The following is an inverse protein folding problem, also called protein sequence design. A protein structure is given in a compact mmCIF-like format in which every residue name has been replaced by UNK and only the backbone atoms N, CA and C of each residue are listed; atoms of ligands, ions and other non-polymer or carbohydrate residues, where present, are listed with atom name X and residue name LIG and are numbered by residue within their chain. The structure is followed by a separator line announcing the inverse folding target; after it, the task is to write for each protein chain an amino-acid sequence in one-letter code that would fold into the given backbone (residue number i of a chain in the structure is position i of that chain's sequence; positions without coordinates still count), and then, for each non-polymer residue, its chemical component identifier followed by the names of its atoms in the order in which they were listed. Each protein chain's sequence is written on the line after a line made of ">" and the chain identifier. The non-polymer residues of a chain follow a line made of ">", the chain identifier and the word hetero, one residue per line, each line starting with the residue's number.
data_IF_023678905682
#
_entry.id   IF_023678905682
#
_cell.length_a   1.000
_cell.length_b   1.000
_cell.length_c   1.000
_cell.angle_alpha   90.00
_cell.angle_beta   90.00
_cell.angle_gamma   90.00
#
_symmetry.space_group_name_H-M   'P 1'
#
loop_
_entity.id
_entity.type
_entity.pdbx_description
1 polymer ?
#
# COMPACT_ATOMS: atom_id res chain seq x y z
N UNK A 1 24.21 -4.94 -9.99
CA UNK A 1 23.37 -5.86 -10.06
C UNK A 1 23.32 -6.54 -9.34
N UNK A 2 21.64 -7.53 -8.80
CA UNK A 2 21.46 -8.52 -8.04
C UNK A 2 22.51 -9.82 -8.35
N UNK A 3 22.87 -10.28 -7.17
CA UNK A 3 24.31 -11.57 -7.44
C UNK A 3 23.12 -13.09 -7.94
N UNK A 4 21.73 -13.03 -7.67
CA UNK A 4 21.21 -14.06 -7.94
C UNK A 4 19.93 -12.73 -8.71
N UNK A 5 19.07 -14.09 -9.42
CA UNK A 5 18.08 -13.57 -10.11
C UNK A 5 16.90 -13.13 -8.90
N UNK A 6 16.34 -11.71 -9.08
CA UNK A 6 15.41 -11.29 -8.48
C UNK A 6 13.89 -11.67 -8.78
N UNK A 7 13.39 -13.28 -7.95
CA UNK A 7 12.41 -13.32 -8.80
C UNK A 7 11.21 -12.49 -7.74
N UNK A 8 10.32 -11.62 -8.00
CA UNK A 8 9.68 -10.65 -7.33
C UNK A 8 8.42 -11.54 -7.10
N UNK A 9 8.19 -12.11 -7.42
CA UNK A 9 6.86 -13.35 -6.75
C UNK A 9 7.14 -14.02 -5.46
N UNK A 10 8.85 -14.39 -5.20
CA UNK A 10 8.93 -15.01 -3.58
C UNK A 10 9.93 -14.10 -2.64
N UNK A 11 10.23 -12.93 -3.15
CA UNK A 11 11.33 -11.92 -2.52
C UNK A 11 10.46 -10.53 -2.32
N UNK A 12 10.21 -10.20 -1.16
CA UNK A 12 10.02 -9.10 -0.37
C UNK A 12 10.75 -7.99 -1.27
N UNK A 13 10.57 -6.56 -1.38
CA UNK A 13 10.86 -5.44 -1.87
C UNK A 13 11.74 -5.30 -0.57
N UNK A 14 12.13 -5.07 0.26
CA UNK A 14 12.89 -5.17 1.49
C UNK A 14 14.13 -5.92 0.93
N UNK A 15 14.56 -6.84 0.29
CA UNK A 15 15.32 -7.45 0.18
C UNK A 15 16.18 -6.71 -1.08
N UNK A 16 15.46 -5.88 -1.75
CA UNK A 16 16.26 -4.87 -2.96
C UNK A 16 16.58 -3.47 -1.98
N UNK A 17 16.29 -3.27 -1.13
CA UNK A 17 17.06 -2.19 -0.05
C UNK A 17 18.05 -2.84 0.91
N UNK A 18 17.97 -3.88 0.63
CA UNK A 18 19.30 -4.41 1.32
C UNK A 18 20.40 -4.40 1.64
N UNK A 19 21.53 -4.30 1.59
CA UNK A 19 23.07 -4.48 1.55
C UNK A 19 23.14 -5.73 1.36
N UNK A 20 22.95 -6.63 2.44
CA UNK A 20 23.30 -7.75 2.14
C UNK A 20 22.40 -8.84 0.95
N UNK A 21 21.63 -8.87 0.37
CA UNK A 21 20.75 -9.51 -0.90
C UNK A 21 21.36 -8.19 -1.68
N UNK A 22 21.66 -7.23 -1.93
CA UNK A 22 22.32 -6.33 -2.94
C UNK A 22 23.08 -5.37 -2.56
N UNK A 23 24.16 -5.68 -2.69
CA UNK A 23 25.65 -5.36 -1.71
C UNK A 23 25.88 -4.22 -2.96
N UNK A 24 25.74 -3.94 -4.06
CA UNK A 24 26.63 -2.78 -5.06
C UNK A 24 25.04 -1.48 -4.96
N UNK A 25 24.28 -1.80 -4.96
CA UNK A 25 22.95 -1.32 -5.58
C UNK A 25 21.75 -0.68 -4.79
N UNK A 26 21.80 -1.21 -3.44
CA UNK A 26 20.74 -1.37 -2.51
C UNK A 26 19.85 0.23 -2.33
N UNK A 27 21.18 1.45 -2.70
CA UNK A 27 21.09 2.70 -2.49
C UNK A 27 20.01 3.28 -3.67
N UNK A 28 20.33 2.14 -4.76
CA UNK A 28 19.36 3.18 -5.92
C UNK A 28 18.15 2.67 -5.79
N UNK A 29 17.32 1.23 -5.69
CA UNK A 29 15.97 1.40 -5.06
C UNK A 29 15.36 1.87 -3.65
N UNK A 30 16.29 2.19 -2.57
CA UNK A 30 16.01 2.63 -1.87
C UNK A 30 15.63 4.55 -2.06
N UNK A 31 16.17 4.70 -2.81
CA UNK A 31 16.19 6.70 -3.14
C UNK A 31 15.02 6.53 -4.05
N UNK A 32 14.89 5.02 -4.76
CA UNK A 32 13.68 5.50 -5.81
C UNK A 32 12.29 5.43 -5.24
N UNK A 33 12.09 4.54 -4.10
CA UNK A 33 11.00 4.25 -3.59
C UNK A 33 11.02 5.76 -2.54
N UNK A 34 11.88 6.25 -1.85
CA UNK A 34 11.67 7.25 -1.27
C UNK A 34 11.20 8.39 -1.82
N UNK A 35 11.78 8.70 -3.09
CA UNK A 35 11.61 9.91 -4.16
C UNK A 35 9.74 9.58 -4.37
N UNK A 36 9.43 8.26 -4.70
CA UNK A 36 8.51 8.17 -5.05
C UNK A 36 7.32 8.27 -4.18
N UNK A 37 7.63 7.77 -3.31
CA UNK A 37 6.68 8.45 -1.64
C UNK A 37 6.81 10.18 -1.70
N UNK A 38 8.07 10.60 -1.77
CA UNK A 38 7.83 11.93 -1.75
C UNK A 38 6.95 12.79 -2.44
N UNK A 39 7.08 12.15 -4.29
CA UNK A 39 5.93 12.54 -5.33
C UNK A 39 4.14 12.42 -5.06
N UNK A 40 4.19 11.59 -3.99
CA UNK A 40 2.54 11.32 -3.58
C UNK A 40 2.15 12.22 -3.09
N UNK A 41 2.63 13.05 -2.42
CA UNK A 41 2.49 13.96 -1.54
C UNK A 41 1.44 15.19 -2.31
N UNK A 42 1.85 15.99 -3.41
CA UNK A 42 0.86 16.69 -4.20
C UNK A 42 -0.77 16.11 -3.98
N UNK A 43 -0.54 14.34 -4.95
CA UNK A 43 -1.68 13.79 -4.81
C UNK A 43 -2.81 13.35 -3.57
N UNK A 44 -2.09 13.19 -2.60
CA UNK A 44 -2.84 13.27 -0.96
C UNK A 44 -3.65 14.62 -0.71
N UNK A 45 -3.05 15.77 -1.37
CA UNK A 45 -3.49 16.70 -0.96
C UNK A 45 -5.25 17.07 -1.79
N UNK A 46 -4.60 16.79 -3.36
CA UNK A 46 -5.16 16.53 -4.29
C UNK A 46 -6.72 15.53 -4.49
N UNK A 47 -6.22 14.63 -3.31
CA UNK A 47 -7.70 13.52 -3.14
C UNK A 47 -8.28 14.33 -1.82
N UNK A 48 -7.42 15.33 -1.56
CA UNK A 48 -8.21 15.48 0.17
C UNK A 48 -9.59 16.20 -0.57
N UNK A 49 -9.18 17.57 -1.60
CA UNK A 49 -9.66 18.18 -1.90
C UNK A 49 -11.25 17.95 -2.86
N UNK A 50 -11.33 16.44 -3.35
CA UNK A 50 -12.16 15.81 -3.79
C UNK A 50 -12.96 15.07 -3.33
N UNK A 51 -11.98 14.49 -1.81
CA UNK A 51 -12.98 13.76 -0.53
C UNK A 51 -13.89 14.69 -0.11
N UNK A 52 -13.43 15.89 0.21
CA UNK A 52 -14.05 17.00 1.05
C UNK A 52 -15.26 16.96 0.59
N UNK A 53 -15.76 17.40 -0.56
CA UNK A 53 -17.30 17.26 -1.45
C UNK A 53 -18.14 16.60 -0.89
N UNK A 54 -17.53 15.23 -0.19
CA UNK A 54 -18.48 13.86 0.40
C UNK A 54 -18.24 13.95 1.78
N UNK A 55 -17.13 14.35 2.45
CA UNK A 55 -16.90 14.30 3.86
C UNK A 55 -15.62 15.01 4.19
N UNK A 56 -15.91 16.21 4.77
CA UNK A 56 -14.67 16.69 4.97
C UNK A 56 -14.11 16.10 6.34
N UNK A 57 -14.24 15.31 7.18
CA UNK A 57 -13.88 14.63 8.23
C UNK A 57 -12.95 13.22 7.62
N UNK A 58 -13.81 12.87 6.94
CA UNK A 58 -13.09 11.61 6.36
C UNK A 58 -12.14 11.65 5.10
N UNK A 59 -12.33 13.05 4.41
CA UNK A 59 -11.13 13.55 3.85
C UNK A 59 -9.70 13.78 4.64
N UNK A 60 -9.71 14.65 5.86
CA UNK A 60 -9.19 14.92 7.17
C UNK A 60 -8.43 13.29 7.25
N UNK A 61 -8.79 12.51 7.72
CA UNK A 61 -8.63 11.33 8.02
C UNK A 61 -7.89 10.72 6.88
N UNK A 62 -8.22 10.86 5.36
CA UNK A 62 -7.52 10.01 4.63
C UNK A 62 -6.34 10.82 4.21
N UNK A 63 -6.18 12.21 4.10
CA UNK A 63 -4.83 13.09 4.10
C UNK A 63 -3.94 12.91 5.10
N UNK A 64 -4.04 12.49 6.06
CA UNK A 64 -3.46 12.31 7.44
C UNK A 64 -2.91 10.87 7.56
N UNK A 65 -3.44 10.18 7.14
CA UNK A 65 -3.35 8.91 6.69
C UNK A 65 -2.57 8.35 5.80
N UNK A 66 -2.49 9.29 4.48
CA UNK A 66 -1.69 9.17 3.38
C UNK A 66 -0.27 9.68 3.75
N UNK A 67 -0.59 11.04 4.29
CA UNK A 67 0.65 11.47 4.71
C UNK A 67 1.58 10.62 5.78
N UNK A 68 0.86 10.32 7.07
CA UNK A 68 2.11 9.22 7.45
C UNK A 68 2.15 7.81 7.02
N UNK A 69 1.64 7.57 6.19
CA UNK A 69 2.10 6.73 5.37
C UNK A 69 3.61 6.72 4.47
N UNK A 70 3.38 7.69 3.86
CA UNK A 70 4.38 8.27 2.88
C UNK A 70 5.79 8.57 3.95
N UNK A 71 5.65 9.29 5.12
CA UNK A 71 6.67 9.64 6.08
C UNK A 71 7.19 7.84 6.77
N UNK A 72 6.52 7.00 7.06
CA UNK A 72 6.46 5.87 7.27
C UNK A 72 7.69 5.04 6.31
N UNK A 73 7.19 5.17 5.00
CA UNK A 73 7.71 4.76 3.65
C UNK A 73 8.89 5.32 3.53
N UNK A 74 9.25 6.79 3.87
CA UNK A 74 10.41 7.54 3.49
C UNK A 74 11.93 6.94 4.38
N UNK A 75 10.85 7.00 5.94
CA UNK A 75 11.64 6.50 7.04
C UNK A 75 12.05 4.80 6.87
N UNK A 76 11.43 4.05 5.66
CA UNK A 76 11.88 2.61 5.40
C UNK A 76 12.74 2.42 4.69
N UNK A 77 13.00 3.49 3.72
CA UNK A 77 13.92 3.75 3.04
C UNK A 77 15.31 4.34 3.37
N UNK A 78 15.39 4.98 4.46
CA UNK A 78 16.73 5.12 5.35
C UNK A 78 17.28 4.56 6.47
N UNK A 79 15.98 2.92 6.88
CA UNK A 79 16.51 2.32 7.97
C UNK A 79 17.10 0.98 7.22
N UNK A 80 18.08 0.86 7.47
CA UNK A 80 18.51 -0.64 6.49
C UNK A 80 18.04 -1.47 7.38
N UNK A 81 17.64 -2.86 6.70
CA UNK A 81 16.67 -3.99 6.82
C UNK A 81 17.78 -5.07 8.09
N UNK A 82 19.13 -4.80 8.41
CA UNK A 82 19.94 -5.75 9.23
C UNK A 82 20.00 -4.92 10.06
N UNK A 83 19.54 -3.66 10.68
CA UNK A 83 20.03 -3.16 11.62
C UNK A 83 18.83 -4.04 12.80
N UNK A 84 19.62 -5.03 14.52
CA UNK A 84 19.26 -5.59 15.14
C UNK A 84 18.41 -4.96 16.16
N UNK A 85 18.08 -3.53 15.93
CA UNK A 85 17.16 -3.05 16.75
C UNK A 85 15.53 -3.82 16.87
N UNK A 86 14.79 -4.26 17.68
CA UNK A 86 13.63 -4.39 17.57
C UNK A 86 12.56 -3.95 18.35
N UNK A 87 11.65 -3.43 17.88
CA UNK A 87 10.68 -2.49 18.33
C UNK A 87 9.43 -3.36 18.61
N UNK A 88 9.11 -3.05 20.02
CA UNK A 88 8.16 -4.32 20.70
C UNK A 88 8.97 -5.36 21.23
N UNK A 89 10.00 -5.47 21.04
CA UNK A 89 11.15 -6.97 20.89
C UNK A 89 10.10 -8.10 19.89
N UNK A 90 10.07 -7.89 18.99
CA UNK A 90 9.12 -8.74 17.91
C UNK A 90 9.66 -8.15 16.29
N UNK A 91 9.56 -7.00 15.97
CA UNK A 91 9.82 -6.28 14.52
C UNK A 91 11.19 -5.88 14.70
N UNK A 92 11.84 -5.97 13.32
CA UNK A 92 12.95 -5.34 13.36
C UNK A 92 12.36 -3.46 12.96
N UNK A 93 13.07 -2.59 13.07
CA UNK A 93 12.49 -1.14 12.70
C UNK A 93 12.20 -1.30 11.01
N UNK A 94 13.02 -1.77 10.52
CA UNK A 94 12.80 -1.08 9.00
C UNK A 94 11.39 -2.26 8.79
N UNK A 95 10.83 -3.32 9.23
CA UNK A 95 9.85 -4.12 9.08
C UNK A 95 8.35 -3.16 9.75
N UNK A 96 9.02 -2.81 11.15
CA UNK A 96 7.68 -2.23 11.42
C UNK A 96 7.29 -1.05 10.53
N UNK A 97 8.11 -0.20 10.10
CA UNK A 97 7.98 0.85 9.86
C UNK A 97 7.72 0.57 8.16
N UNK A 98 7.93 -0.56 7.55
CA UNK A 98 7.75 -0.98 5.87
C UNK A 98 5.98 -1.32 6.46
N UNK A 99 5.25 -2.23 7.49
CA UNK A 99 3.94 -2.29 7.96
C UNK A 99 3.11 -1.17 8.17
N UNK A 100 4.08 -0.18 8.97
CA UNK A 100 3.26 0.91 9.77
C UNK A 100 2.84 1.79 8.06
N UNK A 101 3.94 2.12 7.18
CA UNK A 101 3.34 2.59 5.92
C UNK A 101 2.10 1.94 5.31
N UNK A 102 2.36 0.80 4.99
CA UNK A 102 1.36 -0.42 3.94
C UNK A 102 -0.12 -0.24 5.15
N UNK A 103 0.15 0.12 6.90
CA UNK A 103 -1.16 0.18 6.95
C UNK A 103 -1.37 1.66 7.08
N UNK A 104 -0.75 2.89 6.58
CA UNK A 104 -1.84 4.52 7.10
C UNK A 104 -2.35 4.27 5.38
N UNK A 105 -1.36 3.91 4.77
CA UNK A 105 -1.42 3.98 3.02
C UNK A 105 -2.84 3.19 3.09
N UNK A 106 -3.22 2.20 3.16
CA UNK A 106 -4.30 1.34 3.11
C UNK A 106 -5.67 1.55 4.05
N UNK A 107 -5.60 2.69 5.13
CA UNK A 107 -6.38 3.46 5.91
C UNK A 107 -7.09 4.14 4.95
N UNK A 108 -5.86 5.37 4.50
CA UNK A 108 -6.40 6.25 3.00
C UNK A 108 -6.79 6.13 2.35
N UNK A 109 -6.57 4.67 1.33
CA UNK A 109 -7.51 3.98 0.09
C UNK A 109 -8.83 3.75 0.62
N UNK A 110 -9.21 3.60 1.87
CA UNK A 110 -10.63 2.77 2.83
C UNK A 110 -11.00 3.89 2.47
N UNK A 111 -10.63 5.20 2.88
CA UNK A 111 -11.08 6.24 3.22
C UNK A 111 -12.01 6.72 1.78
N UNK A 112 -11.06 6.78 1.09
CA UNK A 112 -11.67 6.61 -0.09
C UNK A 112 -12.35 6.01 -1.12
N UNK A 113 -12.50 4.83 -0.78
CA UNK A 113 -13.57 3.55 -1.04
C UNK A 113 -14.55 4.38 -0.17
N UNK A 114 -14.54 4.38 0.43
CA UNK A 114 -15.96 5.34 1.59
C UNK A 114 -16.73 5.91 0.76
N UNK A 115 -15.44 7.16 0.65
CA UNK A 115 -16.52 8.34 -0.27
C UNK A 115 -17.11 8.15 -1.49
N UNK A 116 -16.17 6.80 -2.38
CA UNK A 116 -16.16 6.96 -3.60
C UNK A 116 -17.99 5.83 -3.20
N UNK A 117 -18.13 4.82 -2.27
CA UNK A 117 -19.79 3.98 -2.12
C UNK A 117 -20.55 4.95 -2.04
N UNK A 118 -20.58 6.22 -1.18
CA UNK A 118 -21.49 7.18 -1.29
C UNK A 118 -21.57 8.15 -2.68
N UNK A 119 -20.97 8.36 -2.91
CA UNK A 119 -20.87 8.50 -4.44
C UNK A 119 -21.20 7.93 -5.49
N UNK A 120 -21.35 6.83 -5.66
CA UNK A 120 -21.02 5.51 -6.95
C UNK A 120 -22.44 5.88 -7.73
N UNK A 121 -23.94 6.31 -6.98
CA UNK A 121 -25.32 5.89 -7.64
C UNK A 121 -25.18 7.64 -8.83
N UNK A 122 -24.40 8.84 -8.71
CA UNK A 122 -24.47 9.61 -9.27
C UNK A 122 -23.96 9.54 -10.83
N UNK A 123 -23.15 9.09 -11.44
CA UNK A 123 -22.77 9.40 -12.66
C UNK A 123 -22.00 7.67 -12.34
N UNK A 124 -21.70 7.17 -13.99
CA UNK A 124 -20.94 6.18 -14.21
C UNK A 124 -19.49 5.79 -13.98
N UNK A 125 -18.76 7.17 -14.13
CA UNK A 125 -17.75 7.79 -13.79
C UNK A 125 -17.65 6.98 -12.20
N UNK A 126 -18.56 7.65 -11.02
CA UNK A 126 -18.26 7.35 -9.64
C UNK A 126 -18.36 5.93 -9.35
N UNK A 127 -19.90 5.24 -10.40
CA UNK A 127 -19.44 3.50 -10.22
C UNK A 127 -18.18 3.00 -10.83
N UNK A 128 -17.82 3.33 -11.62
CA UNK A 128 -16.40 2.73 -11.72
C UNK A 128 -15.34 3.17 -10.81
N UNK A 129 -14.96 4.32 -10.50
CA UNK A 129 -13.93 4.70 -9.51
C UNK A 129 -14.11 3.92 -8.51
N UNK A 130 -15.67 3.59 -7.86
CA UNK A 130 -15.92 2.98 -6.17
C UNK A 130 -15.22 1.30 -6.80
N UNK A 131 -15.87 0.95 -8.14
CA UNK A 131 -15.56 -0.77 -8.14
C UNK A 131 -13.60 -0.82 -8.28
N UNK A 132 -12.88 0.26 -8.88
CA UNK A 132 -11.64 -0.18 -9.35
C UNK A 132 -10.71 0.62 -7.97
N UNK A 133 -11.46 1.25 -7.37
CA UNK A 133 -10.39 2.05 -5.62
C UNK A 133 -10.56 0.06 -4.83
N UNK A 134 -12.90 -0.43 -4.80
CA UNK A 134 -12.73 -0.99 -3.82
C UNK A 134 -11.63 -2.28 -4.33
N UNK A 135 -11.54 -2.38 -5.72
CA UNK A 135 -11.01 -3.39 -5.99
C UNK A 135 -8.96 -3.84 -5.84
N UNK A 136 -8.65 -2.83 -6.16
CA UNK A 136 -7.11 -2.46 -5.92
C UNK A 136 -6.77 -2.27 -4.36
N UNK A 137 -7.62 -2.02 -3.49
CA UNK A 137 -7.45 -2.01 -1.56
C UNK A 137 -7.70 -3.16 -1.57
N UNK A 138 -9.15 -4.11 -1.60
CA UNK A 138 -9.16 -5.43 -0.87
C UNK A 138 -8.12 -6.35 -1.43
N UNK A 139 -7.97 -6.40 -2.34
CA UNK A 139 -7.26 -7.38 -3.19
C UNK A 139 -5.76 -7.13 -2.52
N UNK A 140 -5.01 -6.96 -2.59
CA UNK A 140 -3.85 -6.67 -1.83
C UNK A 140 -3.70 -6.84 0.20
N UNK A 141 -4.85 -5.84 0.26
CA UNK A 141 -5.08 -5.76 1.90
C UNK A 141 -5.58 -7.34 2.22
N UNK A 142 -6.52 -7.93 1.45
CA UNK A 142 -7.13 -9.82 1.86
C UNK A 142 -5.52 -10.57 1.72
N UNK A 143 -5.07 -10.21 1.10
CA UNK A 143 -3.55 -11.08 0.36
C UNK A 143 -3.07 -10.86 1.54
N UNK A 144 -2.12 -9.63 2.29
CA UNK A 144 -1.66 -9.60 3.00
C UNK A 144 -1.82 -10.22 4.50
N UNK A 145 -3.06 -9.94 4.98
CA UNK A 145 -4.06 -10.45 5.91
C UNK A 145 -4.10 -11.47 5.93
N UNK A 146 -3.99 -12.60 4.81
CA UNK A 146 -4.53 -14.12 4.89
C UNK A 146 -3.27 -14.67 4.95
N UNK A 147 -1.90 -14.03 4.20
CA UNK A 147 -0.35 -14.45 4.34
C UNK A 147 0.15 -14.36 5.71
N UNK A 148 -0.23 -13.41 5.92
CA UNK A 148 0.19 -13.28 7.65
C UNK A 148 -0.45 -14.05 8.86
N UNK A 149 -1.75 -14.14 8.64
CA UNK A 149 -2.75 -15.00 9.33
C UNK A 149 -1.88 -16.36 9.17
N UNK A 150 -1.93 -16.92 8.26
CA UNK A 150 -1.72 -18.35 7.79
C UNK A 150 -0.23 -18.50 8.13
N UNK A 151 0.80 -17.66 8.12
CA UNK A 151 2.77 -17.47 8.95
C UNK A 151 2.15 -17.92 10.22
N UNK A 152 1.26 -17.17 10.84
CA UNK A 152 0.80 -17.12 12.39
C UNK A 152 0.10 -18.26 12.72
N UNK A 153 -0.40 -18.94 12.24
CA UNK A 153 -1.19 -20.42 12.36
C UNK A 153 -0.18 -21.16 12.35
N UNK A 154 0.72 -21.42 11.33
CA UNK A 154 1.49 -22.52 10.79
C UNK A 154 3.01 -22.36 11.50
N UNK A 155 2.86 -21.49 12.20
CA UNK A 155 4.53 -21.24 13.38
C UNK A 155 4.41 -22.67 14.33
N UNK A 156 3.38 -22.76 15.06
CA UNK A 156 3.35 -24.16 15.88
C UNK A 156 3.49 -25.16 15.52
N UNK A 157 3.57 -25.26 13.92
CA UNK A 157 3.57 -26.46 13.33
C UNK A 157 2.11 -27.96 13.52
N UNK A 158 1.09 -27.32 13.92
CA UNK A 158 0.25 -28.45 14.08
C UNK A 158 -0.36 -29.05 13.17
N UNK A 159 -0.32 -30.21 13.10
CA UNK A 159 -0.43 -31.64 12.49
C UNK A 159 -1.86 -31.16 11.19
N UNK A 160 -2.58 -30.57 11.53
CA UNK A 160 -3.64 -29.96 10.64
C UNK A 160 -3.22 -29.12 9.47
N UNK A 161 -2.05 -27.90 10.12
CA UNK A 161 -1.60 -26.86 9.11
C UNK A 161 -0.69 -27.39 7.71
N UNK A 162 0.12 -28.69 7.85
CA UNK A 162 1.37 -29.62 7.45
C UNK A 162 0.60 -29.81 5.95
N UNK A 163 -0.53 -30.38 6.07
CA UNK A 163 -1.01 -30.27 4.15
C UNK A 163 -1.39 -29.19 3.74
N UNK A 164 -1.84 -28.15 4.56
CA UNK A 164 -2.24 -26.69 3.79
C UNK A 164 -1.09 -26.02 3.54
N UNK A 165 -0.25 -26.15 4.35
CA UNK A 165 0.90 -25.58 4.32
C UNK A 165 1.87 -26.25 2.61
N UNK A 166 1.68 -27.61 2.57
CA UNK A 166 2.23 -27.88 2.08
C UNK A 166 1.69 -27.78 0.06
N UNK A 167 0.46 -28.04 0.50
CA UNK A 167 -0.27 -27.27 -0.69
C UNK A 167 0.09 -26.05 -1.13
N UNK A 168 0.17 -25.04 -0.36
CA UNK A 168 0.30 -23.31 -0.29
C UNK A 168 1.71 -22.98 -0.83
N UNK A 169 2.71 -23.91 -0.20
CA UNK A 169 4.23 -23.75 -0.49
C UNK A 169 4.87 -23.76 -1.64
N UNK A 170 4.04 -23.95 -2.85
CA UNK A 170 4.09 -24.18 -4.46
C UNK A 170 3.37 -22.47 -4.98
N UNK A 171 2.45 -22.54 -4.14
CA UNK A 171 1.75 -21.19 -4.94
C UNK A 171 2.47 -19.86 -4.28
N UNK A 172 2.20 -19.17 -5.84
CA UNK A 172 2.88 -17.35 -5.82
C UNK A 172 1.98 -16.87 -4.48
N UNK A 173 0.89 -17.02 -4.19
CA UNK A 173 -0.23 -16.32 -2.96
C UNK A 173 0.37 -16.51 -1.81
N UNK A 174 0.85 -17.73 -1.42
CA UNK A 174 1.58 -18.14 -0.06
C UNK A 174 2.73 -16.47 0.29
N UNK A 175 3.84 -16.53 -0.66
CA UNK A 175 4.54 -15.46 -0.73
C UNK A 175 3.94 -14.03 0.16
N UNK A 176 4.52 -13.11 0.76
CA UNK A 176 4.79 -11.76 1.01
C UNK A 176 4.99 -11.02 0.12
N UNK A 177 6.36 -11.23 -0.68
CA UNK A 177 7.03 -10.79 -1.90
C UNK A 177 5.76 -10.48 -2.87
N UNK A 178 4.93 -11.24 -3.61
CA UNK A 178 3.91 -11.42 -3.86
C UNK A 178 2.95 -9.96 -4.21
N UNK A 179 2.53 -10.19 -2.40
CA UNK A 179 1.32 -9.21 -1.96
C UNK A 179 2.02 -7.87 -1.70
N UNK A 180 3.17 -7.71 -1.63
CA UNK A 180 3.84 -6.43 -1.27
C UNK A 180 4.02 -5.44 -2.35
N UNK A 181 4.32 -6.54 -3.91
CA UNK A 181 4.33 -6.00 -4.91
C UNK A 181 3.23 -5.48 -5.73
N UNK A 182 1.87 -6.80 -5.76
CA UNK A 182 0.35 -6.45 -5.80
C UNK A 182 0.27 -5.04 -5.42
N UNK A 183 0.38 -4.88 -3.76
CA UNK A 183 0.43 -3.03 -3.09
C UNK A 183 0.68 -1.99 -3.72
N UNK A 184 2.17 -2.81 -3.83
CA UNK A 184 2.96 -1.16 -4.23
C UNK A 184 2.23 -0.99 -6.09
N UNK A 185 1.81 -1.62 -6.83
CA UNK A 185 1.15 -1.53 -8.17
C UNK A 185 -0.39 -0.91 -7.67
N UNK A 186 -1.58 -1.68 -6.43
CA UNK A 186 -2.35 -1.31 -6.07
C UNK A 186 -2.68 0.01 -5.97
N UNK A 187 -1.80 0.23 -5.26
CA UNK A 187 -1.64 2.62 -4.35
C UNK A 187 -1.22 3.41 -6.17
N UNK A 188 -0.39 2.65 -6.77
CA UNK A 188 -0.35 3.48 -8.49
C UNK A 188 -1.75 3.37 -9.03
N UNK A 189 -2.33 2.15 -9.21
CA UNK A 189 -3.46 2.26 -9.93
C UNK A 189 -4.83 2.96 -9.62
N UNK A 190 -4.45 3.21 -7.74
CA UNK A 190 -5.42 4.12 -6.95
C UNK A 190 -5.42 5.13 -7.48
N UNK A 191 -4.36 5.68 -7.25
CA UNK A 191 -4.10 7.18 -7.37
C UNK A 191 -4.02 7.73 -9.18
N UNK A 192 -3.46 6.55 -10.38
CA UNK A 192 -4.06 7.06 -11.33
C UNK A 192 -5.83 7.24 -11.73
N UNK A 193 -6.70 6.16 -10.91
CA UNK A 193 -8.00 6.30 -10.88
C UNK A 193 -8.19 7.51 -10.54
N UNK A 194 -7.63 8.05 -9.41
CA UNK A 194 -8.31 9.55 -8.73
C UNK A 194 -8.25 10.64 -9.85
N UNK A 195 -7.15 10.49 -10.73
CA UNK A 195 -6.88 11.78 -11.56
C UNK A 195 -7.96 11.04 -12.66
N UNK A 196 -8.07 10.24 -12.96
CA UNK A 196 -8.61 9.51 -14.68
C UNK A 196 -10.27 9.49 -14.54
N UNK A 197 -10.61 9.14 -13.22
CA UNK A 197 -12.13 9.21 -12.65
C UNK A 197 -12.88 10.11 -12.29
N UNK A 198 -12.09 11.04 -11.13
CA UNK A 198 -12.82 12.17 -11.11
C UNK A 198 -12.53 13.63 -11.86
N UNK A 199 -14.09 14.01 -11.71
CA UNK A 199 -13.94 15.80 -12.60
C UNK A 199 -12.70 16.84 -12.81
N UNK A 200 -12.20 17.36 -13.19
CA UNK A 200 -11.51 18.28 -12.81
C UNK A 200 -12.18 19.27 -11.10
N UNK A 201 -11.10 20.32 -10.51
CA UNK A 201 -12.13 20.52 -9.59
C UNK A 201 -12.15 22.17 -10.16
N UNK A 202 -12.13 22.78 -10.82
CA UNK A 202 -12.69 23.82 -11.61
C UNK A 202 -14.61 23.86 -12.04
N UNK A 203 -14.44 22.18 -12.22
CA UNK A 203 -16.21 21.71 -12.72
C UNK A 203 -16.70 21.97 -11.86
N UNK A 204 -15.95 21.67 -10.82
CA UNK A 204 -17.02 21.34 -9.15
C UNK A 204 -16.96 23.01 -8.48
N UNK A 205 -15.91 23.56 -8.35
CA UNK A 205 -16.08 24.83 -7.83
C UNK A 205 -17.36 25.87 -8.84
N UNK A 206 -17.83 25.50 -9.83
CA UNK A 206 -18.56 26.31 -10.57
C UNK A 206 -19.88 25.89 -10.26
N UNK A 207 -20.36 24.44 -9.53
CA UNK A 207 -21.05 24.22 -9.18
C UNK A 207 -21.16 24.68 -7.65
N UNK A 208 -20.57 24.71 -6.96
CA UNK A 208 -20.70 25.22 -5.57
C UNK A 208 -21.01 27.21 -5.93
N UNK A 209 -20.52 27.63 -6.84
CA UNK A 209 -20.76 29.50 -6.78
C UNK A 209 -22.90 29.64 -7.25
N UNK A 210 -23.14 28.49 -7.91
CA UNK A 210 -23.97 28.50 -8.45
C UNK A 210 -25.33 27.89 -7.04
N UNK A 211 -25.25 27.50 -6.31
CA UNK A 211 -25.94 27.11 -5.12
C UNK A 211 -26.00 28.19 -3.45
#
# INVERSE_FOLDING_TARGET
>A
MFPQSYDWRYRVISNLLSPRDNPGHYWLPSCGIALSGLFMLPFAGYLQCHLKMVSPRVASVSYGAFIAGIVALVCTCLVVPQHTHRVFGVWRMHEFLARLSAAFLAVGMLCGCWCALKNRRQSVFAARLFWTWSFVTLLPLVGVLSSECLLVLTRPKPSWALPIRNALRHSVFWHLGFWEWTGAAAVFVFLCAAVLLTPPLEVLEGKVCEL
#
